data_IF_577586513642
#
_entry.id   IF_577586513642
#
_cell.length_a   1.000
_cell.length_b   1.000
_cell.length_c   1.000
_cell.angle_alpha   90.00
_cell.angle_beta   90.00
_cell.angle_gamma   90.00
#
_symmetry.space_group_name_H-M   'P 1'
#
loop_
_entity.id
_entity.type
_entity.pdbx_description
1 polymer ?
#
# COMPACT_ATOMS: atom_id res chain seq x y z
N UNK A 1 23.88 56.33 -11.66
CA UNK A 1 22.80 55.55 -11.91
C UNK A 1 23.55 54.73 -12.95
N UNK A 2 22.93 53.35 -12.79
CA UNK A 2 22.12 52.76 -12.38
C UNK A 2 23.42 51.32 -11.96
N UNK A 3 22.71 50.78 -10.30
CA UNK A 3 23.85 49.43 -10.21
C UNK A 3 22.90 48.47 -10.61
N UNK A 4 23.54 47.26 -11.27
CA UNK A 4 23.16 46.19 -11.51
C UNK A 4 24.03 45.02 -10.93
N UNK A 5 22.97 44.41 -9.94
CA UNK A 5 23.69 43.47 -8.98
C UNK A 5 24.42 42.02 -9.79
N UNK A 6 25.29 41.50 -9.06
CA UNK A 6 25.68 40.35 -9.24
C UNK A 6 25.78 40.51 -7.16
N UNK A 7 25.45 39.57 -6.78
CA UNK A 7 25.98 39.17 -5.17
C UNK A 7 26.08 37.92 -5.50
N UNK A 8 26.83 37.40 -5.48
CA UNK A 8 27.56 35.55 -5.16
C UNK A 8 27.09 35.47 -3.89
N UNK A 9 25.98 34.92 -3.27
CA UNK A 9 25.42 34.34 -1.91
C UNK A 9 26.82 33.17 -1.27
N UNK A 10 27.18 33.59 -0.59
CA UNK A 10 28.54 32.85 0.18
C UNK A 10 27.73 30.79 0.46
N UNK A 11 29.07 30.31 0.44
CA UNK A 11 28.79 28.76 0.95
C UNK A 11 28.29 28.63 2.28
N UNK A 12 27.34 27.53 2.51
CA UNK A 12 27.23 26.58 3.51
C UNK A 12 26.42 27.21 4.77
N UNK A 13 25.50 27.20 4.81
CA UNK A 13 24.79 26.81 6.22
C UNK A 13 23.45 25.81 6.12
N UNK A 14 23.45 24.76 6.65
CA UNK A 14 22.23 23.58 7.18
C UNK A 14 21.51 23.40 6.36
N UNK A 15 21.63 21.84 5.88
CA UNK A 15 20.91 20.89 7.04
C UNK A 15 21.23 20.15 6.82
N UNK A 16 21.25 19.02 7.90
CA UNK A 16 22.44 17.50 7.79
C UNK A 16 22.26 16.93 7.70
N UNK A 17 22.24 16.31 6.57
CA UNK A 17 22.15 14.69 5.84
C UNK A 17 23.53 14.30 6.36
N UNK A 18 23.59 13.81 7.65
CA UNK A 18 24.09 12.76 7.81
C UNK A 18 23.89 11.60 7.50
N UNK A 19 24.41 10.64 7.04
CA UNK A 19 24.17 9.48 6.41
C UNK A 19 24.15 8.61 7.48
N UNK A 20 22.75 8.01 7.47
CA UNK A 20 22.29 6.80 8.07
C UNK A 20 20.53 7.09 7.99
N UNK A 21 20.09 6.12 6.68
CA UNK A 21 19.35 4.82 7.04
C UNK A 21 17.68 5.69 6.85
N UNK A 22 17.21 6.57 6.75
CA UNK A 22 15.99 6.97 6.08
C UNK A 22 15.75 7.25 4.84
N UNK A 23 15.10 5.75 4.21
CA UNK A 23 14.38 5.27 3.55
C UNK A 23 13.29 5.79 3.49
N UNK A 24 12.85 6.71 2.50
CA UNK A 24 11.53 7.18 2.29
C UNK A 24 10.58 6.73 3.05
N UNK A 25 10.41 6.83 3.98
CA UNK A 25 8.73 6.41 4.32
C UNK A 25 7.69 7.25 3.39
N UNK A 26 7.34 6.73 2.27
CA UNK A 26 6.75 7.10 1.63
C UNK A 26 4.77 6.20 1.81
N UNK A 27 3.91 7.55 2.95
CA UNK A 27 3.45 6.74 3.28
C UNK A 27 2.20 7.33 2.27
N UNK A 28 2.09 6.53 1.04
CA UNK A 28 1.39 6.53 -0.17
C UNK A 28 -0.60 6.29 0.54
N UNK A 29 -1.35 7.01 0.63
CA UNK A 29 -2.42 6.79 0.86
C UNK A 29 -3.15 7.24 -0.35
N UNK A 30 -3.20 6.27 -1.38
CA UNK A 30 -4.05 6.20 -2.19
C UNK A 30 -5.18 6.13 -2.08
N UNK A 31 -5.79 6.99 -1.91
CA UNK A 31 -7.37 7.41 -1.87
C UNK A 31 -8.09 7.36 -3.46
N UNK A 32 -8.29 6.18 -4.42
CA UNK A 32 -8.42 6.05 -5.49
C UNK A 32 -10.68 5.99 -5.24
N UNK A 33 -10.97 7.11 -4.72
CA UNK A 33 -12.43 6.99 -4.31
C UNK A 33 -13.20 7.45 -5.94
N UNK A 34 -12.73 6.23 -6.61
CA UNK A 34 -13.98 6.37 -7.84
C UNK A 34 -15.31 5.77 -7.47
N UNK A 35 -16.53 6.28 -7.10
CA UNK A 35 -17.73 6.19 -7.37
C UNK A 35 -18.11 5.36 -5.49
N UNK A 36 -18.88 6.52 -5.08
CA UNK A 36 -19.68 6.25 -3.28
C UNK A 36 -18.84 4.95 -2.61
N UNK A 37 -18.30 5.58 -1.67
CA UNK A 37 -18.02 4.66 -0.49
C UNK A 37 -16.90 3.65 -0.29
N UNK A 38 -16.11 3.66 -1.83
CA UNK A 38 -14.75 2.46 -1.40
C UNK A 38 -13.56 3.46 -0.85
N UNK A 39 -13.59 2.22 -0.16
CA UNK A 39 -12.33 2.68 0.41
C UNK A 39 -10.82 2.07 0.61
N UNK A 40 -9.85 2.83 0.57
CA UNK A 40 -8.30 1.50 0.48
C UNK A 40 -7.59 3.04 1.21
N UNK A 41 -6.85 2.08 2.41
CA UNK A 41 -6.19 2.65 3.37
C UNK A 41 -4.62 1.85 3.21
N UNK A 42 -3.40 2.60 2.89
CA UNK A 42 -2.44 1.84 2.47
C UNK A 42 -1.77 2.35 3.10
N UNK A 43 -0.52 1.49 4.19
CA UNK A 43 0.59 1.96 5.29
C UNK A 43 1.61 1.04 4.60
N UNK A 44 2.44 1.41 4.49
CA UNK A 44 3.73 1.15 3.92
C UNK A 44 5.12 1.61 4.92
N UNK A 45 5.73 0.59 5.78
CA UNK A 45 6.58 1.01 6.54
C UNK A 45 7.62 -0.06 6.06
N UNK A 46 8.77 0.66 5.91
CA UNK A 46 10.11 -0.21 5.08
C UNK A 46 10.69 0.59 3.60
N UNK A 47 11.30 -0.20 2.88
CA UNK A 47 12.09 0.12 1.95
C UNK A 47 11.85 -0.82 0.80
N UNK A 48 11.89 0.03 -0.89
CA UNK A 48 10.87 -0.92 -2.36
C UNK A 48 10.03 -1.92 -1.47
N UNK A 49 8.84 -1.41 -0.66
CA UNK A 49 7.64 -2.15 -0.66
C UNK A 49 6.76 -1.13 -1.70
N UNK A 50 5.70 -2.53 -2.44
CA UNK A 50 5.14 -1.81 -3.89
C UNK A 50 3.59 -2.52 -3.26
N UNK A 51 2.54 -1.34 -3.58
CA UNK A 51 1.07 -2.13 -3.33
C UNK A 51 0.33 -1.34 -4.63
N UNK A 52 -0.54 -2.46 -5.30
CA UNK A 52 -1.64 -1.76 -6.44
C UNK A 52 -2.81 -2.25 -5.96
N UNK A 53 -3.67 -1.37 -6.12
CA UNK A 53 -4.50 -1.64 -5.49
C UNK A 53 -5.95 -0.84 -6.10
N UNK A 54 -6.64 -1.46 -7.15
CA UNK A 54 -8.28 -1.12 -7.94
C UNK A 54 -9.36 -2.11 -7.66
N UNK A 55 -10.14 -0.87 -7.55
CA UNK A 55 -11.73 -0.96 -6.60
C UNK A 55 -12.83 -0.35 -7.82
N UNK A 56 -13.51 -1.62 -8.24
CA UNK A 56 -14.84 -1.16 -9.27
C UNK A 56 -16.08 -1.67 -8.56
N UNK A 57 -17.19 -0.78 -8.21
CA UNK A 57 -18.50 -0.99 -7.85
C UNK A 57 -18.41 0.31 -6.73
N UNK A 58 -19.28 -0.42 -5.56
CA UNK A 58 -19.47 0.82 -4.41
C UNK A 58 -19.48 -0.20 -2.91
N UNK A 59 -18.81 0.72 -2.18
CA UNK A 59 -18.62 -0.01 -0.52
C UNK A 59 -17.86 -0.92 -0.48
N UNK A 60 -16.35 -1.17 -1.70
CA UNK A 60 -15.44 -1.94 -1.07
C UNK A 60 -14.37 -1.44 -0.29
N UNK A 61 -13.75 -2.10 0.97
CA UNK A 61 -12.86 -1.82 1.76
C UNK A 61 -11.15 -2.38 0.92
N UNK A 62 -10.38 -1.72 1.39
CA UNK A 62 -9.12 -2.24 2.23
C UNK A 62 -8.25 -1.42 2.36
N UNK A 63 -7.62 -2.08 3.59
CA UNK A 63 -6.42 -1.76 4.33
C UNK A 63 -5.39 -3.12 4.16
N UNK A 64 -4.43 -2.38 3.50
CA UNK A 64 -3.06 -3.02 3.04
C UNK A 64 -2.11 -2.11 3.83
N UNK A 65 -1.18 -3.21 5.02
CA UNK A 65 0.02 -2.76 5.68
C UNK A 65 1.04 -3.52 5.22
N UNK A 66 2.34 -3.00 5.21
CA UNK A 66 3.48 -3.82 4.35
C UNK A 66 4.58 -3.37 5.55
N UNK A 67 5.24 -3.91 6.28
CA UNK A 67 6.41 -3.85 7.62
C UNK A 67 7.56 -4.38 6.94
N UNK A 68 8.33 -3.97 6.20
CA UNK A 68 9.90 -4.85 5.84
C UNK A 68 10.13 -4.30 4.50
N UNK A 69 11.00 -5.26 3.77
CA UNK A 69 11.89 -4.71 2.47
C UNK A 69 11.37 -5.23 1.32
N UNK A 70 11.02 -5.36 0.19
CA UNK A 70 10.42 -6.03 -1.19
C UNK A 70 9.19 -6.64 -1.23
N UNK A 71 8.51 -6.03 0.09
CA UNK A 71 6.85 -6.56 -0.43
C UNK A 71 5.91 -6.02 -1.48
N UNK A 72 5.17 -6.85 -2.28
CA UNK A 72 4.28 -6.91 -3.38
C UNK A 72 2.91 -6.82 -2.89
N UNK A 73 2.30 -6.29 -2.75
CA UNK A 73 0.61 -6.69 -2.85
C UNK A 73 -0.20 -5.89 -3.66
N UNK A 74 -0.90 -6.84 -4.77
CA UNK A 74 -1.80 -7.01 -5.47
C UNK A 74 -3.27 -6.98 -4.78
N UNK A 75 -4.24 -5.95 -5.04
CA UNK A 75 -5.60 -5.93 -4.68
C UNK A 75 -6.24 -5.12 -5.54
N UNK A 76 -7.49 -6.30 -6.59
CA UNK A 76 -8.49 -5.87 -7.01
C UNK A 76 -9.75 -6.46 -6.62
N UNK A 77 -10.72 -5.55 -6.83
CA UNK A 77 -11.97 -5.55 -5.96
C UNK A 77 -13.19 -5.14 -6.65
N UNK A 78 -13.98 -6.54 -7.41
CA UNK A 78 -15.13 -6.26 -8.20
C UNK A 78 -16.43 -6.52 -7.78
N UNK A 79 -17.52 -5.32 -7.69
CA UNK A 79 -18.38 -5.86 -6.82
C UNK A 79 -19.14 -4.78 -5.51
N UNK A 80 -19.83 -5.27 -4.71
CA UNK A 80 -19.83 -4.69 -3.99
C UNK A 80 -19.97 -4.70 -2.52
N UNK A 81 -19.60 -3.82 -1.50
CA UNK A 81 -19.03 -4.36 0.09
C UNK A 81 -18.22 -5.44 0.15
N UNK A 82 -17.57 -5.64 -0.49
CA UNK A 82 -15.84 -6.47 -0.24
C UNK A 82 -14.81 -6.23 0.42
N UNK A 83 -14.27 -6.97 1.44
CA UNK A 83 -13.19 -6.19 2.19
C UNK A 83 -12.51 -7.06 2.25
N UNK A 84 -10.54 -6.34 1.86
CA UNK A 84 -9.58 -6.91 1.94
C UNK A 84 -8.80 -6.30 3.28
N UNK A 85 -8.34 -7.03 3.99
CA UNK A 85 -7.72 -7.04 5.20
C UNK A 85 -6.25 -7.42 4.74
N UNK A 86 -5.12 -6.68 4.95
CA UNK A 86 -3.66 -7.53 4.10
C UNK A 86 -2.61 -6.61 4.93
N UNK A 87 -1.85 -7.69 5.58
CA UNK A 87 -0.46 -7.68 6.57
C UNK A 87 -0.01 -8.63 6.26
N UNK A 88 1.23 -8.05 5.42
CA UNK A 88 2.60 -8.51 5.02
C UNK A 88 4.05 -7.83 5.77
N UNK A 89 4.23 -8.63 6.83
CA UNK A 89 5.50 -8.39 7.87
C UNK A 89 6.84 -8.95 7.12
N UNK A 90 8.08 -8.46 6.95
CA UNK A 90 8.95 -9.26 6.38
C UNK A 90 9.79 -8.78 5.30
N UNK A 91 10.23 -9.59 4.29
CA UNK A 91 10.61 -9.23 3.32
C UNK A 91 10.71 -10.41 1.91
N UNK A 92 10.42 -9.60 0.73
CA UNK A 92 9.87 -10.73 -0.03
C UNK A 92 8.61 -11.25 -0.38
N UNK A 93 7.49 -10.58 0.70
CA UNK A 93 6.18 -11.21 0.53
C UNK A 93 5.61 -10.83 -0.78
N UNK A 94 4.57 -11.98 -0.98
CA UNK A 94 4.17 -11.31 -2.36
C UNK A 94 2.37 -11.79 -2.23
N UNK A 95 1.58 -10.91 -2.53
CA UNK A 95 0.17 -10.94 -2.08
C UNK A 95 -0.56 -10.55 -3.21
N UNK A 96 -1.65 -11.79 -4.04
CA UNK A 96 -2.20 -10.87 -4.92
C UNK A 96 -3.65 -11.50 -4.94
N UNK A 97 -4.55 -10.59 -4.55
CA UNK A 97 -5.83 -10.64 -3.89
C UNK A 97 -6.85 -10.14 -5.19
N UNK A 98 -7.69 -11.10 -5.40
CA UNK A 98 -8.74 -10.87 -6.63
C UNK A 98 -10.04 -11.17 -5.81
N UNK A 99 -10.79 -10.28 -5.85
CA UNK A 99 -12.37 -10.80 -4.84
C UNK A 99 -13.53 -9.94 -6.42
N UNK A 100 -14.23 -11.01 -6.51
CA UNK A 100 -15.57 -10.98 -7.52
C UNK A 100 -16.28 -11.40 -6.86
N UNK A 101 -17.68 -10.24 -6.70
CA UNK A 101 -19.13 -10.48 -6.36
C UNK A 101 -19.38 -9.79 -4.92
N UNK A 102 -20.18 -10.04 -4.12
CA UNK A 102 -20.76 -8.94 -3.43
C UNK A 102 -20.55 -9.65 -1.45
N UNK A 103 -20.09 -8.79 -0.74
CA UNK A 103 -20.48 -8.90 0.63
C UNK A 103 -18.76 -10.13 1.45
N UNK A 104 -17.66 -9.91 -0.16
CA UNK A 104 -16.29 -11.06 0.55
C UNK A 104 -15.27 -10.16 1.14
N UNK A 105 -15.12 -11.23 2.54
CA UNK A 105 -13.92 -10.82 3.25
C UNK A 105 -12.55 -11.54 2.83
N UNK A 106 -11.41 -10.98 2.65
CA UNK A 106 -10.69 -11.83 2.69
C UNK A 106 -9.49 -11.09 3.68
N UNK A 107 -8.81 -12.02 4.51
CA UNK A 107 -8.04 -11.57 5.85
C UNK A 107 -6.35 -12.17 5.84
N UNK A 108 -5.64 -11.28 5.59
CA UNK A 108 -4.16 -11.74 5.05
C UNK A 108 -3.06 -11.54 5.73
N UNK A 109 -2.58 -12.54 7.00
CA UNK A 109 -1.31 -12.22 8.12
C UNK A 109 -0.40 -13.13 6.86
N UNK A 110 0.76 -12.81 6.27
CA UNK A 110 1.78 -12.95 5.90
C UNK A 110 3.21 -12.83 6.52
N UNK A 111 3.96 -13.32 7.55
CA UNK A 111 5.08 -13.17 7.79
C UNK A 111 6.20 -13.98 7.68
N UNK A 112 7.22 -13.30 7.77
CA UNK A 112 8.54 -13.68 6.77
C UNK A 112 8.69 -13.55 5.20
N UNK A 113 8.69 -14.45 4.51
CA UNK A 113 8.36 -14.69 3.24
C UNK A 113 8.04 -15.63 2.33
N UNK A 114 7.31 -14.92 1.92
CA UNK A 114 6.36 -16.01 1.14
C UNK A 114 5.73 -15.71 -0.01
N UNK A 115 4.64 -16.19 -0.56
CA UNK A 115 3.76 -15.67 -1.88
C UNK A 115 2.43 -16.59 -1.62
N UNK A 116 1.33 -15.73 -1.80
CA UNK A 116 -0.10 -15.70 -1.67
C UNK A 116 -0.53 -15.34 -3.32
N UNK A 117 -1.55 -16.18 -3.41
CA UNK A 117 -2.13 -15.87 -5.03
C UNK A 117 -4.00 -16.22 -4.49
N UNK A 118 -5.00 -15.42 -4.24
CA UNK A 118 -6.26 -15.70 -3.66
C UNK A 118 -7.08 -15.08 -4.75
N UNK A 119 -7.93 -16.08 -5.09
CA UNK A 119 -9.23 -15.60 -6.37
C UNK A 119 -10.15 -16.32 -5.56
N UNK A 120 -10.90 -15.02 -5.20
CA UNK A 120 -12.65 -15.30 -4.63
C UNK A 120 -13.57 -14.98 -5.20
N UNK A 121 -14.37 -16.21 -5.67
CA UNK A 121 -15.34 -15.75 -6.71
C UNK A 121 -16.61 -16.16 -5.88
N UNK A 122 -17.22 -15.31 -5.23
CA UNK A 122 -18.64 -15.79 -4.52
C UNK A 122 -19.41 -14.62 -3.67
N UNK A 123 -20.27 -14.78 -2.95
CA UNK A 123 -21.15 -14.00 -2.51
C UNK A 123 -21.22 -14.34 -1.13
N UNK A 124 -20.98 -12.95 -0.02
CA UNK A 124 -20.71 -13.83 1.30
C UNK A 124 -19.36 -14.45 2.12
N UNK A 125 -18.80 -14.71 1.28
CA UNK A 125 -17.54 -15.70 1.43
C UNK A 125 -16.49 -15.18 1.94
N UNK A 126 -15.81 -15.78 3.12
CA UNK A 126 -14.67 -15.47 3.97
C UNK A 126 -13.52 -16.30 3.45
N UNK A 127 -12.46 -15.96 3.25
CA UNK A 127 -10.93 -16.55 3.23
C UNK A 127 -10.22 -15.95 4.22
N UNK A 128 -9.33 -16.73 5.28
CA UNK A 128 -8.72 -15.73 6.42
C UNK A 128 -7.36 -17.27 5.99
N UNK A 129 -6.24 -16.32 5.49
CA UNK A 129 -4.88 -17.06 5.51
C UNK A 129 -3.81 -15.70 6.86
N UNK A 130 -3.56 -17.33 7.33
CA UNK A 130 -2.26 -16.79 8.18
C UNK A 130 -1.05 -17.59 8.08
N UNK A 131 -0.13 -16.96 8.21
CA UNK A 131 1.14 -17.50 7.73
C UNK A 131 2.54 -16.97 8.46
N UNK A 132 3.46 -18.09 8.75
CA UNK A 132 4.37 -17.51 10.07
C UNK A 132 5.75 -18.07 9.11
#
# INVERSE_FOLDING_TARGET
MIALAIFSAPNGAADLFDGANELPITLQTLLESSGRENVVNLVQLGVLNHADLSQSGTGNGTNLVQIGNDNYAEVIQYGQDNEVELLQAGANNFADVTQIGNDNLVQINQLGSASFSIEQIADGAAITITQY
#
